data_IF_955289817862
#
_entry.id   IF_955289817862
#
_cell.length_a   1.000
_cell.length_b   1.000
_cell.length_c   1.000
_cell.angle_alpha   90.00
_cell.angle_beta   90.00
_cell.angle_gamma   90.00
#
_symmetry.space_group_name_H-M   'P 1'
#
loop_
_entity.id
_entity.type
_entity.pdbx_description
1 polymer ?
#
# COMPACT_ATOMS: atom_id res chain seq x y z
N UNK A 1 -5.54 21.23 17.43
CA UNK A 1 -6.54 19.86 18.21
C UNK A 1 -6.48 18.49 16.95
N UNK A 2 -6.12 17.29 17.45
CA UNK A 2 -6.27 16.64 16.33
C UNK A 2 -7.71 16.46 15.90
N UNK A 3 -8.05 16.37 14.49
CA UNK A 3 -8.87 16.21 14.14
C UNK A 3 -9.50 14.63 13.25
N UNK A 4 -10.74 13.80 13.37
CA UNK A 4 -10.91 12.73 12.59
C UNK A 4 -11.25 13.06 11.36
N UNK A 5 -10.54 12.41 10.52
CA UNK A 5 -11.01 12.36 8.68
C UNK A 5 -11.94 11.84 8.48
N UNK A 6 -13.15 12.56 7.89
CA UNK A 6 -14.05 11.71 7.39
C UNK A 6 -13.24 10.90 6.03
N UNK A 7 -14.61 9.76 5.55
CA UNK A 7 -14.10 9.00 4.62
C UNK A 7 -13.93 9.40 3.33
N UNK A 8 -14.46 10.62 2.92
CA UNK A 8 -13.76 11.61 1.35
C UNK A 8 -12.67 12.30 2.31
N UNK A 9 -12.55 12.60 3.34
CA UNK A 9 -11.27 13.51 3.21
C UNK A 9 -9.78 12.23 3.36
N UNK A 10 -9.87 11.15 4.41
CA UNK A 10 -8.60 9.91 4.23
C UNK A 10 -8.53 9.45 2.91
N UNK A 11 -9.47 9.03 1.59
CA UNK A 11 -9.80 8.77 0.62
C UNK A 11 -8.48 9.73 -0.09
N UNK A 12 -9.48 11.09 -0.24
CA UNK A 12 -8.19 12.42 -0.72
C UNK A 12 -6.75 12.25 -0.23
N UNK A 13 -6.47 11.94 0.81
CA UNK A 13 -5.19 11.86 1.62
C UNK A 13 -4.25 10.82 0.99
N UNK A 14 -5.12 9.70 1.09
CA UNK A 14 -4.30 8.28 -0.07
C UNK A 14 -4.21 8.53 -1.09
N UNK A 15 -5.23 9.15 -1.86
CA UNK A 15 -4.86 9.20 -3.06
C UNK A 15 -3.83 10.58 -3.75
N UNK A 16 -3.31 11.58 -2.87
CA UNK A 16 -2.96 12.56 -3.35
C UNK A 16 -2.21 13.53 -2.45
N UNK A 17 -0.71 13.80 -2.26
CA UNK A 17 0.39 13.59 -3.02
C UNK A 17 0.88 11.84 -2.77
N UNK A 18 1.10 11.10 -3.87
CA UNK A 18 1.95 9.77 -3.85
C UNK A 18 2.91 9.57 -2.17
N UNK A 19 2.08 8.53 -1.67
CA UNK A 19 3.02 8.60 -0.36
C UNK A 19 3.50 6.88 -0.20
N UNK A 20 4.69 6.44 -0.06
CA UNK A 20 5.40 5.04 0.90
C UNK A 20 3.92 4.87 1.96
N UNK A 21 3.28 3.79 1.54
CA UNK A 21 2.94 3.19 2.83
C UNK A 21 4.09 2.22 3.97
N UNK A 22 3.83 2.35 4.63
CA UNK A 22 4.57 1.57 5.80
C UNK A 22 3.71 0.16 6.21
N UNK A 23 3.97 -0.57 5.60
CA UNK A 23 2.83 -1.84 5.50
C UNK A 23 4.10 -2.80 6.42
N UNK A 24 3.08 -3.53 7.35
CA UNK A 24 3.04 -3.86 8.79
C UNK A 24 2.77 -5.69 8.62
N UNK A 25 3.48 -6.59 8.84
CA UNK A 25 3.02 -7.79 8.51
C UNK A 25 3.17 -8.60 9.59
N UNK A 26 2.72 -9.84 9.91
CA UNK A 26 3.33 -10.58 10.72
C UNK A 26 4.56 -12.00 10.56
N UNK A 27 5.48 -11.79 11.45
CA UNK A 27 6.42 -13.09 10.91
C UNK A 27 6.00 -14.77 11.72
N UNK A 28 6.52 -15.70 11.46
CA UNK A 28 6.06 -17.07 11.99
C UNK A 28 6.62 -17.08 13.66
N UNK A 29 7.41 -16.51 14.02
CA UNK A 29 8.03 -16.07 15.37
C UNK A 29 7.06 -15.16 16.19
N UNK A 30 5.77 -14.18 15.17
CA UNK A 30 5.11 -13.32 15.80
C UNK A 30 5.90 -12.04 15.86
N UNK A 31 6.95 -11.72 15.43
CA UNK A 31 7.72 -10.42 15.24
C UNK A 31 7.21 -9.65 14.13
N UNK A 32 7.09 -8.27 14.41
CA UNK A 32 6.52 -7.42 13.25
C UNK A 32 7.47 -7.51 12.41
N UNK A 33 7.11 -7.06 10.83
CA UNK A 33 8.24 -6.83 9.66
C UNK A 33 7.56 -5.91 9.50
N UNK A 34 8.07 -4.52 9.15
CA UNK A 34 7.73 -3.22 8.41
C UNK A 34 8.33 -2.63 7.30
N UNK A 35 7.80 -2.56 6.30
CA UNK A 35 8.73 -2.01 5.13
C UNK A 35 7.70 -1.22 4.27
N UNK A 36 8.33 0.06 3.98
CA UNK A 36 7.54 0.47 3.17
C UNK A 36 7.12 -0.02 1.77
N UNK A 37 6.20 0.56 1.20
CA UNK A 37 5.35 0.10 -0.22
C UNK A 37 5.05 1.23 -1.03
N UNK A 38 4.34 1.07 -2.30
CA UNK A 38 4.03 1.78 -3.26
C UNK A 38 2.64 0.84 -3.73
N UNK A 39 1.32 1.95 -3.45
CA UNK A 39 0.45 1.59 -3.29
C UNK A 39 -0.87 2.12 -4.21
N UNK A 40 -1.65 1.66 -5.09
CA UNK A 40 -2.72 2.83 -5.37
C UNK A 40 -4.22 2.15 -4.44
N UNK A 41 -5.24 3.03 -4.55
CA UNK A 41 -6.81 2.80 -4.55
C UNK A 41 -7.05 2.27 -5.59
N UNK A 42 -8.10 1.18 -5.80
CA UNK A 42 -9.15 1.02 -6.49
C UNK A 42 -10.08 0.67 -5.97
N UNK A 43 -10.91 1.84 -6.39
CA UNK A 43 -12.10 2.27 -5.37
C UNK A 43 -11.54 2.51 -3.44
N UNK A 44 -12.03 1.32 -2.27
CA UNK A 44 -11.67 1.58 -1.06
C UNK A 44 -10.44 0.17 -1.29
N UNK A 45 -10.41 -0.60 -2.33
CA UNK A 45 -8.84 -1.51 -2.24
C UNK A 45 -8.18 -1.05 -2.36
N UNK A 46 -6.90 -1.51 -1.57
CA UNK A 46 -5.43 -0.98 -1.63
C UNK A 46 -4.68 -2.37 -2.72
N UNK A 47 -4.37 -1.99 -3.19
CA UNK A 47 -3.59 -2.92 -4.31
C UNK A 47 -1.97 -2.10 -4.36
N UNK A 48 -0.95 -3.43 -4.53
CA UNK A 48 0.34 -3.49 -4.58
C UNK A 48 1.14 -4.94 -4.97
N UNK A 49 2.06 -4.41 -5.13
CA UNK A 49 2.91 -5.46 -5.92
C UNK A 49 4.20 -6.03 -4.83
N UNK A 50 4.51 -7.04 -4.68
CA UNK A 50 5.29 -7.51 -4.17
C UNK A 50 5.95 -8.53 -5.00
N UNK A 51 7.41 -8.90 -4.92
CA UNK A 51 8.38 -10.04 -5.03
C UNK A 51 7.86 -11.83 -4.25
N UNK A 52 7.32 -12.78 -4.85
CA UNK A 52 6.80 -13.75 -4.50
C UNK A 52 7.68 -14.21 -3.19
N UNK A 53 8.96 -14.26 -2.88
CA UNK A 53 9.79 -14.92 -2.06
C UNK A 53 10.47 -13.82 -0.93
N UNK A 54 9.73 -12.56 -0.86
CA UNK A 54 10.07 -11.68 0.07
C UNK A 54 9.33 -11.85 1.53
N UNK A 55 9.89 -11.78 1.99
CA UNK A 55 9.44 -11.77 4.13
C UNK A 55 8.10 -11.83 3.90
N UNK A 56 7.86 -10.24 3.36
CA UNK A 56 6.01 -9.54 3.27
C UNK A 56 5.24 -10.92 2.40
N UNK A 57 5.72 -11.49 1.65
CA UNK A 57 5.05 -11.95 0.77
C UNK A 57 4.38 -13.43 1.76
N UNK A 58 5.36 -14.38 2.18
CA UNK A 58 5.48 -15.47 2.88
C UNK A 58 4.82 -15.19 4.29
N UNK A 59 4.84 -13.92 4.94
CA UNK A 59 3.99 -13.10 5.83
C UNK A 59 2.58 -13.45 5.51
N UNK A 60 2.10 -12.65 4.67
CA UNK A 60 0.69 -12.80 3.89
C UNK A 60 0.12 -13.95 3.36
N UNK A 61 0.98 -14.78 2.55
CA UNK A 61 0.39 -16.28 2.72
C UNK A 61 0.04 -16.97 4.04
N UNK A 62 0.31 -16.47 4.77
CA UNK A 62 0.34 -17.64 5.69
C UNK A 62 -0.58 -17.17 6.93
N UNK A 63 -0.45 -15.23 6.78
CA UNK A 63 -1.07 -15.07 7.67
C UNK A 63 -2.20 -14.10 7.43
N UNK A 64 -2.37 -13.41 6.40
CA UNK A 64 -2.84 -12.60 5.98
C UNK A 64 -3.10 -11.20 6.48
N UNK A 65 -2.83 -11.41 7.76
CA UNK A 65 -3.06 -9.82 8.89
C UNK A 65 -2.15 -8.69 8.34
N UNK A 66 -2.66 -7.29 8.14
CA UNK A 66 -1.53 -6.80 7.73
C UNK A 66 -2.05 -5.36 8.08
N UNK A 67 -1.13 -4.54 8.51
CA UNK A 67 -1.26 -3.00 9.03
C UNK A 67 -0.92 -2.18 7.84
N UNK A 68 -1.02 -0.97 7.46
CA UNK A 68 -0.90 0.25 6.42
C UNK A 68 -0.89 1.16 6.91
N UNK A 69 0.10 2.20 7.45
CA UNK A 69 0.46 3.12 8.19
C UNK A 69 1.13 4.34 6.68
N UNK A 70 0.14 5.10 6.23
CA UNK A 70 0.15 6.53 5.36
C UNK A 70 0.21 7.44 6.02
N UNK A 71 1.50 8.03 6.30
CA UNK A 71 1.65 9.76 7.45
C UNK A 71 2.00 10.94 6.14
N UNK A 72 1.80 12.09 6.80
CA UNK A 72 2.35 13.21 6.09
C UNK A 72 3.41 13.53 6.68
N UNK A 73 5.07 13.01 6.76
CA UNK A 73 6.40 13.53 7.97
C UNK A 73 6.46 14.79 7.78
N UNK A 74 5.54 15.75 7.85
CA UNK A 74 5.94 17.24 7.50
C UNK A 74 4.67 17.80 8.22
N UNK A 75 4.71 18.72 9.66
CA UNK A 75 3.53 19.59 10.23
C UNK A 75 2.93 20.30 9.14
N UNK A 76 1.10 20.23 9.04
CA UNK A 76 0.60 19.73 10.56
C UNK A 76 0.63 18.23 10.16
N UNK A 77 1.07 17.14 10.86
CA UNK A 77 1.15 16.00 11.22
C UNK A 77 -0.32 15.43 10.46
N UNK A 78 -0.70 14.28 9.34
CA UNK A 78 -1.66 13.71 9.58
C UNK A 78 -1.31 12.19 9.03
N UNK A 79 -2.00 10.86 9.20
CA UNK A 79 -2.40 10.35 9.18
C UNK A 79 -3.48 9.00 8.61
N UNK A 80 -3.28 7.91 8.09
CA UNK A 80 -3.99 7.14 7.53
C UNK A 80 -3.31 5.79 8.17
N UNK A 81 -3.88 4.99 9.04
CA UNK A 81 -3.94 3.75 9.26
C UNK A 81 -4.71 2.84 8.74
N UNK A 82 -4.66 2.20 8.26
CA UNK A 82 -5.10 0.78 7.28
C UNK A 82 -5.37 -0.43 8.29
N UNK A 83 -5.92 -1.30 8.47
CA UNK A 83 -6.19 -2.70 9.08
C UNK A 83 -6.92 -3.17 8.29
N UNK A 84 -6.52 -4.82 8.42
CA UNK A 84 -7.45 -5.57 7.64
C UNK A 84 -6.50 -6.72 6.83
N UNK A 85 -6.93 -7.57 6.16
CA UNK A 85 -6.51 -8.84 5.26
C UNK A 85 -5.30 -8.43 3.96
N UNK A 86 -4.61 -8.93 3.71
CA UNK A 86 -3.87 -8.71 2.49
C UNK A 86 -4.28 -10.11 1.65
N UNK A 87 -4.95 -10.55 0.47
CA UNK A 87 -4.41 -11.68 -0.15
C UNK A 87 -4.36 -11.16 -1.80
N UNK A 88 -4.08 -12.55 -2.37
CA UNK A 88 -2.96 -12.59 -3.44
C UNK A 88 -3.84 -12.43 -4.14
N UNK A 89 -3.94 -11.25 -5.58
CA UNK A 89 -5.31 -11.11 -6.48
C UNK A 89 -5.06 -11.77 -7.99
N UNK A 90 -3.43 -11.70 -8.17
CA UNK A 90 -3.25 -12.29 -9.60
C UNK A 90 -1.43 -12.17 -9.42
N UNK A 91 -0.79 -13.41 -10.29
CA UNK A 91 0.15 -13.82 -10.17
C UNK A 91 1.00 -13.82 -11.54
N UNK A 92 0.10 -13.53 -12.71
CA UNK A 92 0.00 -13.72 -14.25
C UNK A 92 1.20 -12.19 -14.33
N UNK A 93 2.49 -12.85 -15.32
CA UNK A 93 3.18 -11.66 -15.81
C UNK A 93 2.01 -10.30 -16.40
N UNK A 94 1.13 -11.10 -16.75
CA UNK A 94 0.27 -9.24 -17.43
C UNK A 94 -0.22 -8.52 -16.53
N UNK A 95 -0.71 -9.21 -15.24
CA UNK A 95 -1.55 -8.67 -14.25
C UNK A 95 -0.26 -7.70 -13.71
N UNK A 96 1.20 -8.51 -13.20
CA UNK A 96 1.83 -7.79 -12.52
C UNK A 96 2.44 -6.40 -13.55
N UNK A 97 2.63 -6.82 -14.87
CA UNK A 97 3.23 -5.73 -16.08
C UNK A 97 1.88 -4.67 -15.87
N UNK A 98 0.75 -5.05 -15.57
CA UNK A 98 -0.37 -3.79 -15.62
C UNK A 98 0.03 -2.88 -14.38
N UNK A 99 -0.30 -3.62 -13.21
CA UNK A 99 0.17 -2.64 -11.98
C UNK A 99 1.05 -2.16 -11.45
N UNK A 100 2.26 -2.95 -12.02
CA UNK A 100 3.36 -1.81 -11.86
C UNK A 100 3.93 -0.72 -13.04
N UNK A 101 2.82 -0.91 -13.82
CA UNK A 101 2.57 0.11 -15.05
C UNK A 101 1.88 1.47 -14.16
N UNK A 102 0.67 0.97 -13.53
CA UNK A 102 -0.20 2.03 -12.66
C UNK A 102 0.19 2.75 -11.19
N UNK A 103 1.24 1.75 -10.65
CA UNK A 103 1.74 2.31 -9.62
C UNK A 103 2.92 2.80 -9.82
N UNK A 104 3.86 2.27 -10.54
CA UNK A 104 4.93 3.49 -11.45
C UNK A 104 4.57 4.78 -11.93
N UNK A 105 3.83 4.82 -12.82
CA UNK A 105 2.86 5.98 -13.14
C UNK A 105 2.42 6.79 -11.74
N UNK A 106 1.88 6.20 -10.96
CA UNK A 106 1.05 6.98 -9.72
C UNK A 106 2.67 7.70 -8.59
N UNK A 107 3.33 7.04 -8.84
CA UNK A 107 4.50 7.70 -7.94
C UNK A 107 6.45 8.28 -8.70
N UNK A 108 6.11 7.81 -9.85
CA UNK A 108 7.03 8.44 -11.10
C UNK A 108 6.66 9.62 -11.73
N UNK A 109 5.32 9.37 -12.27
CA UNK A 109 4.75 10.05 -13.09
C UNK A 109 4.41 9.85 -14.18
N UNK A 110 3.44 10.14 -15.28
CA UNK A 110 3.09 9.50 -16.27
C UNK A 110 3.45 9.01 -17.08
N UNK A 111 4.29 9.89 -17.59
CA UNK A 111 5.62 10.07 -18.65
C UNK A 111 6.70 8.70 -18.03
N UNK A 112 6.86 8.32 -16.73
CA UNK A 112 7.54 7.46 -16.91
C UNK A 112 6.80 6.12 -16.23
N UNK A 113 5.46 5.94 -16.22
CA UNK A 113 4.56 4.48 -16.16
C UNK A 113 5.61 3.33 -16.74
N UNK A 114 5.49 3.74 -18.35
CA UNK A 114 5.81 2.21 -18.30
C UNK A 114 7.14 1.88 -18.55
N UNK A 115 8.36 2.65 -17.68
CA UNK A 115 9.91 2.81 -17.65
C UNK A 115 9.22 1.80 -16.59
N UNK A 116 8.32 1.83 -15.69
CA UNK A 116 8.14 1.42 -14.24
C UNK A 116 7.75 -0.05 -14.18
N UNK A 117 6.56 0.31 -15.54
CA UNK A 117 6.03 -1.23 -15.58
C UNK A 117 6.93 -2.38 -16.24
N UNK A 118 8.03 -2.03 -17.15
CA UNK A 118 8.72 -3.05 -17.25
C UNK A 118 9.88 -3.39 -16.62
N UNK A 119 10.34 -2.49 -15.76
CA UNK A 119 11.63 -2.73 -14.73
C UNK A 119 10.87 -3.53 -13.76
N UNK A 120 9.22 -3.41 -13.28
CA UNK A 120 8.91 -3.67 -11.82
C UNK A 120 7.82 -5.12 -12.29
N UNK A 121 7.35 -4.66 -13.14
CA UNK A 121 6.57 -5.79 -13.81
C UNK A 121 6.88 -6.91 -14.39
N UNK A 122 7.75 -8.32 -13.59
CA UNK A 122 8.40 -9.24 -14.10
C UNK A 122 7.85 -10.38 -13.39
N UNK A 123 8.20 -11.29 -13.83
CA UNK A 123 8.22 -12.50 -13.39
C UNK A 123 7.86 -12.95 -11.92
N UNK A 124 7.12 -13.24 -11.33
CA UNK A 124 7.67 -13.88 -9.95
C UNK A 124 7.31 -12.41 -8.72
N UNK A 125 6.79 -11.01 -9.17
CA UNK A 125 6.21 -9.71 -8.72
C UNK A 125 4.80 -10.04 -9.26
N UNK A 126 4.21 -10.33 -7.74
CA UNK A 126 2.65 -10.37 -7.84
C UNK A 126 1.72 -9.68 -7.88
N UNK A 127 0.64 -9.37 -7.73
CA UNK A 127 -0.17 -8.69 -7.70
C UNK A 127 -1.04 -8.80 -5.98
N UNK A 128 -1.29 -8.10 -5.02
CA UNK A 128 -2.21 -8.31 -3.74
C UNK A 128 -2.75 -7.11 -3.69
N UNK A 129 -4.21 -7.63 -2.84
CA UNK A 129 -5.07 -6.46 -2.84
C UNK A 129 -5.45 -6.59 -1.47
N UNK A 130 -6.00 -5.57 -0.62
CA UNK A 130 -6.47 -5.68 0.94
C UNK A 130 -7.29 -4.66 0.53
N UNK A 131 -8.57 -5.20 1.09
CA UNK A 131 -9.66 -4.15 1.37
C UNK A 131 -9.57 -4.06 2.75
N UNK A 132 -9.72 -2.93 3.86
CA UNK A 132 -9.70 -2.27 4.88
C UNK A 132 -10.98 -2.49 5.74
N UNK A 133 -10.83 -3.37 6.85
CA UNK A 133 -11.79 -3.88 8.17
C UNK A 133 -12.06 -2.88 8.93
N UNK A 134 -10.76 -1.68 9.35
CA UNK A 134 -10.59 -0.78 9.97
C UNK A 134 -9.70 0.40 9.71
N UNK A 135 -10.56 0.82 9.20
CA UNK A 135 -9.52 3.01 9.62
C UNK A 135 -9.49 3.41 10.58
N UNK A 136 -8.50 4.29 10.81
CA UNK A 136 -7.98 5.27 11.74
C UNK A 136 -7.37 6.35 10.92
N UNK A 137 -7.80 7.24 10.87
CA UNK A 137 -7.40 8.64 10.07
C UNK A 137 -7.60 10.10 10.79
N UNK A 138 -6.27 10.60 11.02
CA UNK A 138 -6.47 11.90 11.52
C UNK A 138 -5.91 13.14 11.12
N UNK A 139 -6.15 14.16 10.91
CA UNK A 139 -5.37 15.91 10.62
C UNK A 139 -5.00 16.77 11.46
N UNK A 140 -4.13 17.67 11.07
CA UNK A 140 -3.60 18.26 12.55
C UNK A 140 -3.27 17.76 13.40
N UNK A 141 -2.51 16.91 13.33
CA UNK A 141 -1.76 16.25 15.19
C UNK A 141 -1.23 16.97 15.79
N UNK A 142 -0.63 17.98 15.63
CA UNK A 142 0.33 18.75 15.92
C UNK A 142 -0.09 20.52 16.39
N UNK A 143 -1.45 20.75 15.85
CA UNK A 143 -1.95 22.09 15.83
C UNK A 143 -2.67 21.51 17.55
#
# INVERSE_FOLDING_TARGET
MMEEMSKAEYLAFLNAPARCGKLATVREDGRPHVVPIWFILDGETLIFTAWHTSVKMKNILRDGRVAICVDHDQPPFHYVLLEGKAELLDASPEASRQWATIIGGRYMGTDRAEEFGKRNGIDGEWVMRMVPDRVVAYKNVTD
#
